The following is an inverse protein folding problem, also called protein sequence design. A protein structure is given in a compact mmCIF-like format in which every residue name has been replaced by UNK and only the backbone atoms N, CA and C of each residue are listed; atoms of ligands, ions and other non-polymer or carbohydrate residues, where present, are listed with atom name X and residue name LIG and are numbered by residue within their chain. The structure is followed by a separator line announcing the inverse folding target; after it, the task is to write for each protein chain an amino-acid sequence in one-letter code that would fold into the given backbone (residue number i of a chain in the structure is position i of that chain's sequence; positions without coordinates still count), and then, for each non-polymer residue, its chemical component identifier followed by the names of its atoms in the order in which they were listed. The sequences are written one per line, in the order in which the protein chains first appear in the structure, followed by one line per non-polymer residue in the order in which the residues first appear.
data_IF_825163490404
#
_entry.id   IF_825163490404
#
_cell.length_a   1.000
_cell.length_b   1.000
_cell.length_c   1.000
_cell.angle_alpha   90.00
_cell.angle_beta   90.00
_cell.angle_gamma   90.00
#
_symmetry.space_group_name_H-M   'P 1'
#
loop_
_entity.id
_entity.type
_entity.pdbx_description
1 polymer ?
#
# COMPACT_ATOMS: atom_id res chain seq x y z
N UNK A 1 40.51 -29.41 -48.32
CA UNK A 1 40.19 -28.20 -48.42
C UNK A 1 38.93 -28.44 -47.72
N UNK A 2 38.81 -27.67 -46.12
CA UNK A 2 38.55 -28.04 -45.51
C UNK A 2 37.40 -26.55 -45.01
N UNK A 3 36.02 -26.98 -44.70
CA UNK A 3 35.49 -25.70 -44.47
C UNK A 3 34.82 -25.77 -42.46
N UNK A 4 35.23 -25.04 -41.96
CA UNK A 4 34.85 -24.98 -40.40
C UNK A 4 33.46 -24.73 -40.48
N UNK A 5 32.05 -25.35 -39.74
CA UNK A 5 31.31 -24.22 -39.36
C UNK A 5 31.44 -23.81 -38.32
N UNK A 6 30.83 -22.45 -38.54
CA UNK A 6 30.69 -21.50 -37.34
C UNK A 6 29.45 -21.97 -36.85
N UNK A 7 29.17 -22.69 -35.62
CA UNK A 7 27.45 -22.57 -35.21
C UNK A 7 28.10 -21.30 -33.88
N UNK A 8 27.16 -20.49 -35.08
CA UNK A 8 26.42 -19.32 -33.68
C UNK A 8 25.70 -19.76 -32.76
N UNK A 9 26.19 -19.74 -31.82
CA UNK A 9 25.46 -19.30 -30.70
C UNK A 9 24.51 -18.64 -30.44
N UNK A 10 23.01 -18.92 -30.56
CA UNK A 10 22.03 -18.07 -30.37
C UNK A 10 21.89 -17.60 -28.84
N UNK A 11 22.02 -16.60 -28.56
CA UNK A 11 21.99 -16.00 -27.06
C UNK A 11 19.95 -16.16 -26.72
N UNK A 12 20.17 -16.50 -26.43
CA UNK A 12 18.46 -16.57 -25.79
C UNK A 12 18.17 -15.51 -24.63
N UNK A 13 17.40 -14.32 -25.82
CA UNK A 13 17.07 -13.30 -25.11
C UNK A 13 16.39 -14.07 -23.59
N UNK A 14 16.70 -13.65 -22.36
CA UNK A 14 16.42 -13.98 -21.48
C UNK A 14 14.75 -13.04 -21.50
N UNK A 15 13.49 -13.29 -21.85
CA UNK A 15 12.13 -12.87 -21.77
C UNK A 15 12.11 -12.61 -20.48
N UNK A 16 12.06 -11.21 -20.31
CA UNK A 16 11.70 -10.22 -19.58
C UNK A 16 9.98 -10.58 -18.86
N UNK A 17 9.57 -11.43 -18.16
CA UNK A 17 8.18 -11.20 -17.74
C UNK A 17 7.61 -10.61 -17.72
N UNK A 18 6.25 -10.23 -18.02
CA UNK A 18 5.65 -8.78 -17.87
C UNK A 18 5.58 -8.37 -16.18
N UNK A 19 5.91 -7.49 -15.61
CA UNK A 19 6.04 -7.38 -13.98
C UNK A 19 4.34 -7.84 -13.73
N UNK A 20 4.03 -8.29 -12.58
CA UNK A 20 3.27 -8.23 -11.75
C UNK A 20 2.22 -7.45 -10.75
N UNK A 21 1.56 -7.59 -10.38
CA UNK A 21 0.57 -6.18 -9.24
C UNK A 21 0.76 -7.69 -8.25
N UNK A 22 1.34 -6.83 -6.87
CA UNK A 22 1.15 -7.38 -5.58
C UNK A 22 0.46 -6.21 -4.24
N UNK A 23 -0.50 -6.71 -3.46
CA UNK A 23 -0.46 -5.85 -2.57
C UNK A 23 -0.18 -6.36 -1.15
N UNK A 24 0.22 -4.94 -0.59
CA UNK A 24 0.73 -4.99 0.90
C UNK A 24 -0.58 -3.85 2.04
N UNK A 25 -0.90 -4.89 3.14
CA UNK A 25 -1.49 -3.98 4.07
C UNK A 25 -0.71 -4.25 5.14
N UNK A 26 0.16 -2.80 5.78
CA UNK A 26 0.35 -3.00 6.67
C UNK A 26 -1.16 -2.74 7.93
N UNK A 27 -1.09 -3.71 8.68
CA UNK A 27 -2.25 -4.18 9.77
C UNK A 27 -1.58 -4.08 11.12
N UNK A 28 -0.15 -3.61 11.54
CA UNK A 28 0.03 -4.27 12.72
C UNK A 28 -0.15 -2.67 14.00
N UNK A 29 -1.01 -1.54 13.34
CA UNK A 29 -0.48 -0.65 14.14
C UNK A 29 -1.40 -0.50 15.31
N UNK A 30 -1.77 0.15 16.67
CA UNK A 30 -2.34 0.16 17.66
C UNK A 30 -3.49 0.99 17.18
N UNK A 31 -3.86 1.56 16.38
CA UNK A 31 -4.79 2.70 16.39
C UNK A 31 -4.98 3.48 17.39
N UNK A 32 -3.84 3.67 18.39
CA UNK A 32 -4.64 4.56 19.67
C UNK A 32 -5.07 5.88 19.13
N UNK A 33 -5.28 6.72 17.95
CA UNK A 33 -6.10 7.86 17.88
C UNK A 33 -7.92 7.59 18.04
N UNK A 34 -8.03 6.38 17.47
CA UNK A 34 -9.45 6.07 17.78
C UNK A 34 -10.37 5.64 18.99
N UNK A 35 -9.50 5.55 19.74
CA UNK A 35 -10.40 5.75 21.34
C UNK A 35 -10.92 3.98 21.60
N UNK A 36 -10.84 3.01 20.60
CA UNK A 36 -11.12 2.12 20.80
C UNK A 36 -10.30 1.04 21.79
N UNK A 37 -10.91 0.14 22.47
CA UNK A 37 -10.15 -0.85 22.88
C UNK A 37 -9.19 -2.25 22.31
N UNK A 38 -9.71 -2.14 20.99
CA UNK A 38 -9.05 -3.32 19.72
C UNK A 38 -8.18 -2.22 19.14
N UNK A 39 -7.26 -2.88 18.71
CA UNK A 39 -6.96 -2.03 17.27
C UNK A 39 -7.65 -1.95 16.55
N UNK A 40 -7.93 -0.63 15.93
CA UNK A 40 -8.84 -0.21 14.96
C UNK A 40 -9.44 -1.11 13.71
N UNK A 41 -8.64 -1.63 13.11
CA UNK A 41 -8.77 -1.98 11.97
C UNK A 41 -9.46 -3.64 12.35
N UNK A 42 -9.40 -3.96 13.79
CA UNK A 42 -10.33 -5.16 13.75
C UNK A 42 -11.72 -4.83 14.65
N UNK A 43 -12.28 -3.20 14.08
CA UNK A 43 -13.46 -3.20 14.91
C UNK A 43 -14.81 -3.32 13.46
N UNK A 44 -15.61 -3.37 14.25
CA UNK A 44 -16.68 -3.48 13.77
C UNK A 44 -17.71 -2.58 12.56
N UNK A 45 -17.28 -2.70 11.65
CA UNK A 45 -18.32 -1.86 10.61
C UNK A 45 -19.68 -2.89 9.54
N UNK A 46 -20.33 -2.44 9.38
CA UNK A 46 -21.53 -2.68 8.24
C UNK A 46 -21.27 -3.89 8.04
N UNK A 47 -21.21 -5.16 9.56
CA UNK A 47 -21.68 -6.66 9.23
C UNK A 47 -19.54 -7.33 9.16
N UNK A 48 -19.05 -6.43 9.10
CA UNK A 48 -17.46 -7.39 9.21
C UNK A 48 -16.74 -6.10 9.71
N UNK A 49 -15.06 -6.91 9.83
CA UNK A 49 -13.89 -5.86 10.32
C UNK A 49 -14.06 -4.99 9.93
N UNK A 50 -13.14 -3.95 9.53
CA UNK A 50 -12.83 -2.47 8.77
C UNK A 50 -11.60 -2.91 7.71
N UNK A 51 -10.70 -3.75 8.22
CA UNK A 51 -9.50 -4.84 7.17
C UNK A 51 -10.45 -6.00 6.62
N UNK A 52 -11.31 -6.36 6.49
CA UNK A 52 -12.18 -6.83 5.83
C UNK A 52 -12.96 -6.70 4.64
N UNK A 53 -13.60 -5.58 4.97
CA UNK A 53 -13.72 -4.39 3.66
C UNK A 53 -12.58 -4.15 3.12
N UNK A 54 -11.56 -3.63 3.34
CA UNK A 54 -10.57 -3.40 2.41
C UNK A 54 -9.69 -4.32 1.88
N UNK A 55 -9.77 -6.11 2.26
CA UNK A 55 -9.04 -7.19 2.00
C UNK A 55 -10.42 -7.55 0.65
N UNK A 56 -11.56 -7.11 0.89
CA UNK A 56 -12.36 -7.47 -0.26
C UNK A 56 -12.06 -7.04 -1.56
N UNK A 57 -12.08 -5.53 -1.20
CA UNK A 57 -11.90 -4.89 -2.10
C UNK A 57 -10.92 -4.95 -2.91
N UNK A 58 -9.74 -5.21 -2.08
CA UNK A 58 -8.46 -5.75 -3.04
C UNK A 58 -8.27 -7.08 -3.11
N UNK A 59 -9.11 -8.04 -2.87
CA UNK A 59 -9.01 -9.08 -3.71
C UNK A 59 -10.25 -9.33 -5.06
N UNK A 60 -11.08 -8.11 -5.18
CA UNK A 60 -11.93 -8.45 -6.22
C UNK A 60 -11.01 -7.65 -7.75
N UNK A 61 -9.90 -7.57 -7.31
CA UNK A 61 -8.93 -6.79 -8.46
C UNK A 61 -8.23 -7.88 -9.31
N UNK A 62 -8.59 -8.71 -10.07
CA UNK A 62 -8.62 -9.79 -10.57
C UNK A 62 -6.76 -9.55 -10.77
N UNK A 63 -6.24 -7.97 -11.15
CA UNK A 63 -4.96 -7.65 -11.91
C UNK A 63 -4.07 -8.04 -10.15
N UNK A 64 -4.37 -8.10 -9.23
CA UNK A 64 -3.32 -8.66 -7.94
C UNK A 64 -3.43 -10.00 -7.97
N UNK A 65 -2.21 -10.60 -8.18
CA UNK A 65 -1.60 -11.70 -8.23
C UNK A 65 -2.12 -12.45 -6.52
N UNK A 66 -1.28 -11.48 -5.70
CA UNK A 66 -1.74 -11.58 -3.97
C UNK A 66 -2.00 -10.62 -3.23
N UNK A 67 -2.69 -10.81 -2.05
CA UNK A 67 -2.22 -9.88 -1.31
C UNK A 67 -1.63 -10.31 0.44
N UNK A 68 -0.82 -9.68 0.41
CA UNK A 68 0.05 -9.67 1.81
C UNK A 68 -0.65 -8.57 2.92
N UNK A 69 -0.70 -8.74 4.24
CA UNK A 69 -1.20 -8.30 5.38
C UNK A 69 -0.27 -8.44 6.42
N UNK A 70 0.49 -7.64 6.98
CA UNK A 70 1.59 -7.57 7.80
C UNK A 70 0.91 -7.34 8.91
N UNK A 71 1.18 -8.13 10.24
CA UNK A 71 0.39 -8.19 11.52
C UNK A 71 1.20 -8.04 12.67
N UNK A 72 1.02 -7.43 13.81
CA UNK A 72 1.55 -7.82 14.67
C UNK A 72 2.10 -9.10 15.16
N UNK A 73 3.26 -9.07 15.48
CA UNK A 73 3.72 -10.69 15.79
C UNK A 73 2.44 -11.40 17.24
N UNK A 74 2.06 -10.78 17.97
CA UNK A 74 1.35 -11.02 18.75
C UNK A 74 0.37 -11.02 18.70
N UNK A 75 -0.56 -10.67 18.00
CA UNK A 75 -1.98 -9.94 17.10
C UNK A 75 -2.23 -11.46 16.36
N UNK A 76 -1.36 -12.30 15.92
CA UNK A 76 -1.81 -13.41 14.99
C UNK A 76 -2.83 -13.97 15.37
N UNK A 77 -3.72 -14.48 16.31
CA UNK A 77 -4.34 -14.89 16.69
C UNK A 77 -5.75 -14.24 17.14
N UNK A 78 -5.84 -12.84 17.08
CA UNK A 78 -7.06 -12.06 17.19
C UNK A 78 -7.56 -11.58 15.27
N UNK A 79 -7.00 -12.18 14.64
CA UNK A 79 -7.13 -12.69 13.34
C UNK A 79 -8.96 -12.74 12.91
N UNK A 80 -9.87 -12.14 12.19
CA UNK A 80 -11.29 -12.35 11.98
C UNK A 80 -10.99 -13.86 11.45
N UNK A 81 -12.49 -14.47 11.82
CA UNK A 81 -12.57 -15.58 10.76
C UNK A 81 -13.21 -15.32 9.76
N UNK A 82 -12.06 -15.39 8.22
CA UNK A 82 -12.77 -15.21 7.13
C UNK A 82 -13.24 -16.05 5.85
N UNK A 83 -14.52 -15.44 5.20
CA UNK A 83 -14.94 -16.13 4.18
C UNK A 83 -13.92 -17.31 3.27
N UNK A 84 -14.88 -17.98 2.52
CA UNK A 84 -14.35 -18.72 1.60
C UNK A 84 -12.75 -18.33 0.52
N UNK A 85 -13.17 -17.10 0.09
CA UNK A 85 -12.43 -15.93 -0.31
C UNK A 85 -10.72 -15.77 0.30
N UNK A 86 -10.30 -16.44 1.58
CA UNK A 86 -9.11 -16.65 2.30
C UNK A 86 -8.31 -16.70 1.37
N UNK A 87 -8.78 -17.74 0.63
CA UNK A 87 -6.93 -18.08 -0.44
C UNK A 87 -6.02 -17.14 -1.03
N UNK A 88 -6.51 -16.05 -0.96
CA UNK A 88 -5.86 -14.76 -1.76
C UNK A 88 -5.14 -14.23 -1.30
N UNK A 89 -5.71 -14.15 0.88
CA UNK A 89 -4.24 -13.42 1.89
C UNK A 89 -3.31 -14.31 2.62
N UNK A 90 -2.61 -13.42 2.40
CA UNK A 90 -1.10 -14.14 2.97
C UNK A 90 -1.10 -13.17 4.02
N UNK A 91 -0.77 -14.10 5.64
CA UNK A 91 -0.75 -13.13 6.83
C UNK A 91 1.10 -12.55 6.90
N UNK A 92 1.40 -12.08 7.53
CA UNK A 92 2.89 -11.90 7.90
C UNK A 92 3.47 -11.66 9.36
N UNK A 93 3.03 -12.25 10.22
CA UNK A 93 3.55 -11.83 11.41
C UNK A 93 4.64 -10.94 11.77
N UNK A 94 5.29 -9.93 11.25
CA UNK A 94 6.14 -9.12 10.77
C UNK A 94 6.42 -7.73 11.35
N UNK A 95 5.19 -7.10 11.67
CA UNK A 95 5.14 -6.00 12.01
C UNK A 95 6.09 -5.54 13.40
N UNK A 96 6.02 -4.13 12.84
CA UNK A 96 7.32 -3.28 13.27
C UNK A 96 6.55 -1.95 14.19
N UNK A 97 7.24 -1.00 14.76
CA UNK A 97 7.03 -0.18 15.66
C UNK A 97 6.19 0.68 15.20
N UNK A 98 6.37 1.36 13.63
CA UNK A 98 5.95 1.98 12.88
C UNK A 98 5.34 1.79 11.79
N UNK A 99 4.56 1.99 10.94
CA UNK A 99 3.82 1.97 9.82
C UNK A 99 4.98 1.44 8.64
N UNK A 100 6.07 2.41 8.61
CA UNK A 100 7.23 2.05 7.80
C UNK A 100 7.63 1.05 7.48
N UNK A 101 8.10 0.60 9.27
CA UNK A 101 9.02 -0.61 9.84
C UNK A 101 8.14 -2.16 9.21
N UNK A 102 7.15 -1.60 9.37
CA UNK A 102 6.23 -2.76 8.77
C UNK A 102 6.28 -3.40 7.65
N UNK A 103 5.95 -2.55 6.75
CA UNK A 103 6.35 -1.79 5.14
C UNK A 103 7.59 -2.44 4.63
N UNK A 104 8.37 -2.23 5.51
CA UNK A 104 9.64 -2.64 4.94
C UNK A 104 10.24 -4.01 5.38
N UNK A 105 10.05 -4.72 6.51
CA UNK A 105 9.42 -5.61 7.40
C UNK A 105 8.99 -6.78 6.21
N UNK A 106 7.57 -6.39 5.61
CA UNK A 106 6.68 -7.20 5.05
C UNK A 106 7.37 -7.49 3.42
N UNK A 107 8.03 -6.12 3.00
CA UNK A 107 8.72 -5.91 1.75
C UNK A 107 10.01 -7.29 1.38
N UNK A 108 10.71 -6.80 2.83
CA UNK A 108 11.97 -7.88 3.01
C UNK A 108 11.36 -9.64 2.85
N UNK A 109 10.53 -10.23 3.54
CA UNK A 109 9.52 -11.02 3.34
C UNK A 109 9.55 -11.49 2.31
N UNK A 110 8.79 -10.89 1.78
CA UNK A 110 8.46 -11.24 0.46
C UNK A 110 9.35 -11.25 -1.23
N UNK A 111 10.38 -10.28 -0.92
CA UNK A 111 11.56 -10.45 -1.78
C UNK A 111 12.54 -11.29 -1.68
N UNK A 112 12.69 -11.54 -0.32
CA UNK A 112 13.51 -12.71 0.50
C UNK A 112 12.98 -14.19 -0.43
N UNK A 113 11.73 -14.19 -0.30
CA UNK A 113 10.99 -15.35 -0.68
C UNK A 113 10.76 -15.53 -2.25
N UNK A 114 10.64 -14.58 -2.95
CA UNK A 114 10.43 -14.86 -4.26
C UNK A 114 12.15 -15.06 -5.27
N UNK A 115 13.09 -14.47 -4.37
CA UNK A 115 14.51 -15.51 -5.09
C UNK A 115 14.64 -16.58 -4.64
N UNK A 116 13.95 -17.58 -4.12
CA UNK A 116 13.80 -18.62 -3.80
C UNK A 116 12.78 -19.29 -4.72
N UNK A 117 11.60 -18.00 -4.90
CA UNK A 117 10.62 -18.76 -5.90
C UNK A 117 10.30 -17.91 -7.21
N UNK A 118 10.22 -18.38 -8.37
CA UNK A 118 9.86 -17.37 -9.48
C UNK A 118 8.40 -16.53 -9.78
N UNK A 119 7.39 -17.44 -8.83
CA UNK A 119 5.83 -16.88 -8.47
C UNK A 119 5.63 -16.11 -7.42
N UNK A 120 7.28 -15.79 -6.26
CA UNK A 120 6.87 -15.16 -5.74
C UNK A 120 7.45 -13.58 -6.08
N UNK A 121 7.04 -12.37 -5.16
CA UNK A 121 7.21 -11.11 -5.65
C UNK A 121 8.82 -11.15 -6.19
N UNK A 122 8.56 -10.20 -7.24
CA UNK A 122 10.09 -9.88 -7.20
C UNK A 122 10.49 -8.55 -7.75
N UNK A 123 11.75 -7.88 -7.66
CA UNK A 123 12.52 -6.88 -7.41
C UNK A 123 11.70 -5.88 -8.18
N UNK A 124 11.37 -6.23 -9.63
CA UNK A 124 10.86 -5.64 -10.74
C UNK A 124 9.14 -5.43 -10.81
N UNK A 125 8.76 -6.56 -10.33
CA UNK A 125 6.98 -6.39 -9.79
C UNK A 125 6.28 -5.30 -8.72
N UNK A 126 5.31 -4.83 -9.55
CA UNK A 126 4.55 -3.70 -8.52
C UNK A 126 4.16 -4.06 -7.32
N UNK A 127 4.28 -3.11 -6.55
CA UNK A 127 3.56 -3.56 -5.03
C UNK A 127 2.50 -2.53 -4.88
N UNK A 128 1.51 -2.53 -4.47
CA UNK A 128 0.60 -1.55 -3.82
C UNK A 128 0.70 -1.89 -2.56
N UNK A 129 1.03 -0.51 -1.81
CA UNK A 129 0.69 -0.42 -0.35
C UNK A 129 -0.51 0.29 -0.20
N UNK A 130 -1.23 -0.34 0.99
CA UNK A 130 -2.71 -0.20 1.66
C UNK A 130 -2.63 0.27 2.75
N UNK A 131 -3.83 1.01 3.18
CA UNK A 131 -3.68 1.51 4.44
C UNK A 131 -5.05 0.50 4.73
N UNK A 132 -5.12 -0.45 5.90
CA UNK A 132 -6.59 -1.32 6.58
C UNK A 132 -7.50 -0.39 6.93
N UNK A 133 -6.93 0.53 7.04
CA UNK A 133 -7.96 1.55 7.61
C UNK A 133 -8.75 2.82 6.68
N UNK A 134 -8.21 2.52 5.25
CA UNK A 134 -9.30 3.08 4.38
C UNK A 134 -9.99 2.14 3.65
N UNK A 135 -10.97 1.30 4.11
CA UNK A 135 -12.08 0.06 4.03
C UNK A 135 -12.95 0.62 3.10
N UNK A 136 -12.85 1.94 2.09
CA UNK A 136 -13.49 2.81 1.50
C UNK A 136 -13.49 2.44 0.15
N UNK A 137 -11.94 1.84 0.05
CA UNK A 137 -11.50 1.97 -1.34
C UNK A 137 -12.20 0.76 -1.91
N UNK A 138 -12.02 1.32 -3.48
CA UNK A 138 -12.83 0.35 -5.11
C UNK A 138 -11.88 -0.10 -5.60
N UNK A 139 -12.80 -1.76 -6.27
CA UNK A 139 -11.65 -1.92 -7.13
C UNK A 139 -11.12 -1.15 -8.67
N UNK A 140 -12.34 -0.18 -8.89
CA UNK A 140 -12.24 0.66 -9.20
C UNK A 140 -10.81 1.87 -9.65
N UNK A 141 -10.83 2.19 -8.16
CA UNK A 141 -9.75 3.45 -7.77
C UNK A 141 -8.61 2.82 -8.18
N UNK A 142 -8.60 1.24 -7.34
CA UNK A 142 -7.12 0.15 -7.31
C UNK A 142 -6.97 0.07 -9.07
N UNK A 143 -8.12 -0.10 -10.08
CA UNK A 143 -7.23 -0.59 -11.22
C UNK A 143 -7.14 1.10 -12.27
N UNK A 144 -7.51 2.27 -11.67
CA UNK A 144 -7.29 3.61 -11.77
C UNK A 144 -6.11 3.62 -11.50
N UNK A 145 -5.53 3.60 -10.55
CA UNK A 145 -3.88 3.85 -10.22
C UNK A 145 -3.21 2.48 -10.93
N UNK A 146 -3.59 1.66 -11.10
CA UNK A 146 -2.40 0.54 -11.89
C UNK A 146 -2.00 0.70 -13.19
N UNK A 147 -3.70 0.89 -14.02
CA UNK A 147 -3.52 1.57 -15.57
C UNK A 147 -2.88 3.22 -15.50
N UNK A 148 -2.56 3.82 -14.50
CA UNK A 148 -1.85 5.10 -14.21
C UNK A 148 -0.01 4.75 -14.52
N UNK A 149 -0.20 3.82 -13.90
CA UNK A 149 1.22 3.54 -12.69
C UNK A 149 2.01 2.13 -13.84
N UNK A 150 1.42 1.62 -14.77
CA UNK A 150 1.80 0.11 -15.04
C UNK A 150 3.33 0.41 -16.11
N UNK A 151 3.00 1.99 -16.73
CA UNK A 151 4.15 1.75 -17.92
C UNK A 151 4.91 2.96 -17.25
N UNK A 152 4.82 3.44 -16.02
CA UNK A 152 5.87 4.32 -15.55
C UNK A 152 6.95 3.47 -14.59
N UNK A 153 8.06 4.36 -14.94
CA UNK A 153 9.14 4.67 -14.54
C UNK A 153 9.27 4.81 -12.87
N UNK A 154 8.18 5.49 -12.42
CA UNK A 154 8.26 5.58 -10.83
C UNK A 154 7.13 4.78 -9.97
N UNK A 155 5.73 5.14 -10.85
CA UNK A 155 4.78 4.65 -9.83
C UNK A 155 4.35 5.88 -9.74
N UNK A 156 3.07 5.62 -8.41
CA UNK A 156 2.60 6.37 -8.28
C UNK A 156 1.51 6.50 -7.08
N UNK A 157 0.65 7.48 -6.24
CA UNK A 157 -0.34 7.57 -5.51
C UNK A 157 -1.63 7.91 -5.48
N UNK A 158 -2.88 7.49 -5.30
CA UNK A 158 -3.86 7.91 -5.13
C UNK A 158 -3.79 9.66 -4.23
N UNK A 159 -4.66 10.34 -4.99
CA UNK A 159 -4.46 11.86 -3.85
C UNK A 159 -5.47 12.73 -4.31
N UNK A 160 -5.81 13.43 -3.66
CA UNK A 160 -6.94 14.45 -3.95
C UNK A 160 -6.85 16.23 -3.86
N UNK A 161 -6.13 16.95 -4.70
CA UNK A 161 -6.76 18.12 -4.83
C UNK A 161 -6.73 18.61 -3.31
N UNK A 162 -6.22 19.74 -2.89
CA UNK A 162 -7.00 20.13 -1.33
C UNK A 162 -7.50 21.11 -1.81
N UNK A 163 -9.14 20.82 -1.17
CA UNK A 163 -10.67 21.53 -1.26
C UNK A 163 -10.35 23.14 -0.64
N UNK A 164 -10.21 22.43 0.49
CA UNK A 164 -10.21 23.91 1.38
C UNK A 164 -9.02 25.03 1.72
N UNK A 165 -8.83 26.45 1.92
CA UNK A 165 -7.77 26.80 2.56
C UNK A 165 -7.02 26.27 3.42
N UNK A 166 -5.93 26.09 3.26
CA UNK A 166 -4.71 25.73 4.11
C UNK A 166 -4.25 26.86 5.24
N UNK A 167 -4.38 26.33 6.35
CA UNK A 167 -3.89 27.55 7.68
C UNK A 167 -2.40 26.63 7.87
N UNK A 168 -1.51 27.59 8.53
CA UNK A 168 -0.32 26.62 9.49
C UNK A 168 -0.81 27.47 10.49
N UNK A 169 -0.78 27.01 11.94
CA UNK A 169 -1.01 27.14 13.09
C UNK A 169 0.09 27.04 14.03
N UNK A 170 0.53 27.95 14.79
CA UNK A 170 0.96 28.15 16.51
C UNK A 170 0.70 28.31 17.79
N UNK A 171 0.50 26.98 18.38
CA UNK A 171 0.14 27.60 19.45
C UNK A 171 -1.71 27.73 19.76
N UNK A 172 -2.15 26.69 18.27
CA UNK A 172 -3.80 26.39 18.32
C UNK A 172 -3.96 28.14 17.46
N UNK A 173 -3.69 28.90 17.34
CA UNK A 173 -3.81 30.26 16.75
C UNK A 173 -3.31 30.10 15.03
N UNK A 174 -3.70 30.81 14.22
CA UNK A 174 -3.26 30.67 12.44
C UNK A 174 -2.20 31.66 12.85
N UNK A 175 -1.48 31.97 12.57
CA UNK A 175 0.22 31.99 11.80
C UNK A 175 0.13 32.43 10.43
N UNK A 176 -0.06 32.08 9.57
CA UNK A 176 -0.60 31.91 7.66
C UNK A 176 -1.48 30.85 7.54
N UNK A 177 -2.00 31.63 6.14
CA UNK A 177 -2.46 30.86 5.05
C UNK A 177 -1.52 30.81 4.15
N UNK A 178 -1.65 29.57 3.60
CA UNK A 178 -0.43 28.92 2.57
C UNK A 178 -1.51 29.08 1.32
N UNK A 179 -1.03 29.25 0.46
CA UNK A 179 -1.06 28.55 -1.32
C UNK A 179 -1.97 27.45 -1.26
N UNK A 180 -3.40 27.13 -1.82
CA UNK A 180 -3.62 25.59 -1.76
C UNK A 180 -3.57 25.10 -3.07
N UNK A 181 -3.01 25.58 -4.39
CA UNK A 181 -2.63 25.40 -5.70
C UNK A 181 -1.23 24.42 -5.23
N UNK A 182 -1.51 23.47 -6.18
CA UNK A 182 -0.51 22.38 -5.93
C UNK A 182 -0.41 21.57 -4.62
N UNK A 183 -0.95 21.77 -3.65
CA UNK A 183 -1.37 20.71 -2.59
C UNK A 183 -2.42 19.75 -2.62
N UNK A 184 -2.16 18.70 -2.31
CA UNK A 184 -2.71 17.25 -2.86
C UNK A 184 -2.80 16.72 -1.21
N UNK A 185 -3.92 15.61 -1.12
CA UNK A 185 -3.85 14.96 0.13
C UNK A 185 -4.02 13.40 -0.25
N UNK A 186 -2.34 12.95 0.11
CA UNK A 186 -2.07 12.16 -0.08
C UNK A 186 -3.01 10.74 0.24
N UNK A 187 -3.42 9.33 -0.56
CA UNK A 187 -4.29 8.53 -0.01
C UNK A 187 -2.96 7.17 0.04
N UNK A 188 -3.79 6.26 -0.28
CA UNK A 188 -3.53 4.80 -0.77
C UNK A 188 -4.23 4.20 -1.35
N UNK A 189 -4.39 3.23 -2.12
CA UNK A 189 -2.86 2.27 -2.31
C UNK A 189 -2.16 3.63 -3.02
N UNK A 190 -1.04 3.55 -2.55
CA UNK A 190 0.63 3.58 -3.31
C UNK A 190 1.22 2.67 -4.05
N UNK A 191 1.33 2.80 -5.37
CA UNK A 191 2.03 1.83 -6.19
C UNK A 191 3.48 2.29 -7.06
N UNK A 192 4.37 1.40 -6.73
CA UNK A 192 6.10 1.24 -6.79
C UNK A 192 6.72 -0.42 -7.44
N UNK A 193 7.81 -0.15 -7.83
CA UNK A 193 8.56 -0.98 -7.99
C UNK A 193 8.90 -2.06 -6.88
N UNK A 194 8.81 -3.44 -6.09
CA UNK A 194 9.19 -3.63 -5.13
C UNK A 194 10.52 -3.49 -4.71
N UNK A 195 11.09 -3.79 -5.51
CA UNK A 195 13.01 -3.46 -5.12
C UNK A 195 13.18 -2.35 -4.86
N UNK A 196 12.38 -1.03 -6.29
CA UNK A 196 12.56 0.21 -5.55
C UNK A 196 12.17 0.64 -4.10
N UNK A 197 10.81 0.34 -4.13
CA UNK A 197 10.43 0.81 -2.48
C UNK A 197 11.30 0.27 -1.74
N UNK A 198 11.74 -1.06 -1.73
CA UNK A 198 12.70 -1.52 -0.89
C UNK A 198 13.42 -0.91 -0.50
N UNK A 199 14.40 -0.86 -1.62
CA UNK A 199 15.92 0.00 -1.18
C UNK A 199 15.85 1.57 -0.71
N UNK A 200 14.68 2.22 -1.24
CA UNK A 200 14.11 3.65 -0.50
C UNK A 200 14.26 3.21 1.18
N UNK A 201 13.32 2.52 1.31
CA UNK A 201 13.03 2.33 2.75
C UNK A 201 14.57 1.51 3.66
N UNK A 202 15.02 1.16 2.86
CA UNK A 202 16.31 0.14 3.65
C UNK A 202 17.52 1.35 3.87
N UNK A 203 17.73 2.27 2.97
CA UNK A 203 18.34 3.96 2.82
C UNK A 203 17.91 4.21 4.98
N UNK A 204 16.56 4.65 5.13
CA UNK A 204 16.25 4.82 6.25
C UNK A 204 16.19 4.39 7.08
N UNK A 205 16.75 2.82 7.41
CA UNK A 205 16.52 1.65 8.52
C UNK A 205 17.36 2.39 9.89
N UNK A 206 18.54 2.57 9.54
CA UNK A 206 18.91 3.22 10.68
C UNK A 206 18.90 4.28 11.08
N UNK A 207 18.27 5.25 11.04
CA UNK A 207 17.50 6.65 10.94
C UNK A 207 15.91 5.65 11.50
N UNK A 208 15.62 4.59 12.26
CA UNK A 208 14.39 4.12 12.38
C UNK A 208 13.27 5.05 11.34
N UNK A 209 13.04 4.89 10.39
CA UNK A 209 12.52 5.55 9.33
C UNK A 209 12.15 7.23 9.60
N UNK A 210 12.83 7.97 10.42
CA UNK A 210 12.79 8.86 10.44
C UNK A 210 12.08 10.08 8.91
N UNK A 211 11.05 10.64 9.60
CA UNK A 211 10.68 11.54 8.42
C UNK A 211 10.15 11.11 7.17
N UNK A 212 9.71 9.44 7.48
CA UNK A 212 9.17 8.57 6.35
C UNK A 212 7.43 8.68 6.86
N UNK A 213 6.47 9.38 5.96
CA UNK A 213 5.11 9.48 6.44
C UNK A 213 4.02 8.25 5.94
N UNK A 214 4.92 7.70 4.32
CA UNK A 214 4.40 7.43 3.27
C UNK A 214 5.42 6.52 1.89
N UNK A 215 4.67 5.56 1.47
CA UNK A 215 5.56 5.09 0.67
C UNK A 215 6.45 6.30 -0.47
N UNK A 216 5.31 7.40 -0.59
CA UNK A 216 5.91 8.24 -1.70
C UNK A 216 6.71 9.47 -0.60
N UNK A 217 6.78 9.66 0.46
CA UNK A 217 7.91 10.58 1.20
C UNK A 217 9.08 9.78 0.79
N UNK A 218 9.65 8.15 1.09
CA UNK A 218 10.43 7.41 1.37
C UNK A 218 11.14 7.38 -0.14
N UNK A 219 10.24 7.62 -1.56
CA UNK A 219 10.47 7.45 -2.74
C UNK A 219 10.98 8.67 -2.81
N UNK A 220 10.29 10.07 -2.61
CA UNK A 220 10.75 11.36 -2.54
C UNK A 220 12.29 11.10 -2.07
N UNK A 221 12.72 11.39 -0.78
CA UNK A 221 13.55 10.91 -0.06
C UNK A 221 15.00 10.22 -1.08
N UNK A 222 14.45 9.21 -1.71
CA UNK A 222 15.17 8.57 -2.53
C UNK A 222 15.71 9.31 -4.44
N UNK A 223 14.74 10.58 -4.55
CA UNK A 223 15.04 11.37 -5.50
C UNK A 223 14.05 11.48 -6.54
N UNK A 224 13.02 9.99 -6.61
CA UNK A 224 11.92 9.95 -7.60
C UNK A 224 10.79 10.80 -7.02
N UNK A 225 10.21 11.04 -8.55
CA UNK A 225 9.00 12.10 -8.46
C UNK A 225 7.38 10.86 -8.63
N UNK A 226 7.11 10.53 -7.44
CA UNK A 226 5.76 9.71 -7.79
C UNK A 226 4.69 10.84 -8.70
N UNK A 227 4.14 10.06 -9.29
CA UNK A 227 2.83 10.58 -10.10
C UNK A 227 1.45 10.57 -9.46
N UNK A 228 0.74 11.73 -9.12
CA UNK A 228 -0.25 11.83 -8.52
C UNK A 228 -1.83 11.17 -9.37
N UNK A 229 -2.49 10.51 -8.94
CA UNK A 229 -3.82 9.98 -9.70
C UNK A 229 -4.70 10.63 -8.64
N UNK A 230 -5.46 10.88 -9.84
CA UNK A 230 -7.03 11.18 -8.77
C UNK A 230 -7.72 10.23 -7.97
N UNK A 231 -7.93 10.48 -6.38
CA UNK A 231 -8.24 9.52 -5.91
C UNK A 231 -9.99 9.97 -5.51
N UNK A 232 -10.56 9.44 -4.44
CA UNK A 232 -11.91 9.55 -3.94
C UNK A 232 -11.85 10.30 -2.95
N UNK A 233 -12.68 10.81 -2.86
CA UNK A 233 -13.08 11.63 -1.20
C UNK A 233 -14.00 10.70 0.06
N UNK A 234 -14.70 9.54 -0.55
CA UNK A 234 -14.82 8.37 0.24
C UNK A 234 -13.68 7.63 0.46
N UNK A 235 -12.71 7.58 -0.46
CA UNK A 235 -11.48 6.77 0.33
C UNK A 235 -10.48 7.48 1.45
N UNK A 236 -10.96 8.22 2.58
CA UNK A 236 -10.50 8.82 3.76
C UNK A 236 -10.41 7.43 4.32
N UNK A 237 -9.80 7.83 5.12
CA UNK A 237 -8.85 7.11 6.18
C UNK A 237 -9.89 7.32 7.37
N UNK A 238 -10.51 6.09 8.08
CA UNK A 238 -10.95 5.92 9.13
C UNK A 238 -10.02 6.08 10.58
N UNK A 239 -9.91 7.32 11.18
CA UNK A 239 -9.12 7.87 12.15
C UNK A 239 -9.60 8.44 13.53
N UNK A 240 -10.85 8.71 13.52
CA UNK A 240 -11.00 9.30 14.55
C UNK A 240 -12.87 8.65 14.96
N UNK A 241 -13.33 8.85 15.89
CA UNK A 241 -14.88 7.75 16.55
C UNK A 241 -15.69 8.50 15.36
N UNK A 242 -16.06 9.63 14.32
CA UNK A 242 -16.89 9.63 13.95
C UNK A 242 -16.90 9.62 12.28
N UNK A 243 -15.83 9.23 12.27
CA UNK A 243 -15.24 8.14 11.07
C UNK A 243 -15.75 6.91 10.48
N UNK A 244 -16.07 6.40 12.01
CA UNK A 244 -16.79 5.25 11.74
C UNK A 244 -18.30 5.02 11.38
N UNK A 245 -19.41 5.79 11.89
CA UNK A 245 -20.48 6.09 11.44
C UNK A 245 -20.54 6.66 10.05
N UNK A 246 -19.66 7.76 9.88
CA UNK A 246 -19.04 7.49 8.43
C UNK A 246 -19.78 6.93 7.32
N UNK A 247 -18.21 5.63 7.82
CA UNK A 247 -17.72 4.52 6.97
C UNK A 247 -18.99 3.80 6.99
N UNK A 248 -19.40 3.41 7.79
CA UNK A 248 -20.97 2.09 8.11
C UNK A 248 -21.75 2.43 7.10
N UNK A 249 -22.71 3.82 6.94
CA UNK A 249 -23.18 4.51 6.43
C UNK A 249 -22.82 4.43 5.00
N UNK A 250 -21.70 4.87 4.24
CA UNK A 250 -21.09 4.08 2.99
C UNK A 250 -21.11 3.10 2.75
N UNK A 251 -20.46 2.14 3.10
CA UNK A 251 -20.35 0.91 3.06
C UNK A 251 -22.08 -0.19 3.06
N UNK A 252 -23.08 0.51 4.28
CA UNK A 252 -24.39 0.13 4.09
C UNK A 252 -25.15 0.74 2.97
N UNK A 253 -24.48 1.52 2.02
CA UNK A 253 -25.53 2.47 0.95
C UNK A 253 -24.55 1.33 -0.52
N UNK A 254 -23.53 0.89 -0.38
CA UNK A 254 -23.11 -0.32 -1.81
C UNK A 254 -23.81 -1.51 -1.63
N UNK A 255 -24.62 -1.98 -0.57
CA UNK A 255 -25.14 -3.02 -0.68
C UNK A 255 -26.86 -2.89 -1.30
#
# INVERSE_FOLDING_TARGET
MNNPNSSLASSTADEVKPARCFALVPCAGSGSRAGTVKPKQYEWIAGQTMVMHTLAALGSVARLQQVHVVIAPDEAHVWPTAPAWQDHFHRMACGGATRAESVFNGLTQLLEAGTANSEGLQSHDWILVHDAARCLITSVEINRLIDACIDDEVGGLLALPLPDTLKSAVHGRVSQTLPRQDKWLAQTPQMFRAGQLHAALKAKQAEHFEGITDEASAMEMAGFSPKLVVGSPHNFKVTYPPDFALAEDLLGSRT
#
